data_IF_143836358696
#
_entry.id   IF_143836358696
#
_cell.length_a   1.000
_cell.length_b   1.000
_cell.length_c   1.000
_cell.angle_alpha   90.00
_cell.angle_beta   90.00
_cell.angle_gamma   90.00
#
_symmetry.space_group_name_H-M   'P 1'
#
loop_
_entity.id
_entity.type
_entity.pdbx_description
1 polymer ?
#
# COMPACT_ATOMS: atom_id res chain seq x y z
N UNK A 1 6.85 -9.92 5.82
CA UNK A 1 6.18 -8.65 6.17
C UNK A 1 6.50 -7.93 7.35
N UNK A 2 6.07 -6.78 8.06
CA UNK A 2 5.96 -5.95 9.35
C UNK A 2 4.65 -6.60 9.69
N UNK A 3 3.62 -6.80 8.85
CA UNK A 3 1.97 -7.46 9.30
C UNK A 3 1.85 -9.26 8.98
N UNK A 4 1.51 -10.06 10.08
CA UNK A 4 1.21 -10.96 9.22
C UNK A 4 0.29 -11.75 8.54
N UNK A 5 -0.86 -10.57 8.52
CA UNK A 5 -1.78 -10.31 7.10
C UNK A 5 -1.10 -10.53 5.76
N UNK A 6 -0.21 -9.75 5.53
CA UNK A 6 0.88 -9.24 4.14
C UNK A 6 1.42 -10.51 4.16
N UNK A 7 2.34 -10.78 5.00
CA UNK A 7 3.39 -12.09 4.80
C UNK A 7 2.48 -13.46 4.19
N UNK A 8 0.78 -13.74 5.15
CA UNK A 8 0.02 -14.65 4.61
C UNK A 8 -0.08 -14.22 2.84
N UNK A 9 -0.62 -13.18 2.88
CA UNK A 9 -0.99 -13.25 1.15
C UNK A 9 0.32 -13.65 0.32
N UNK A 10 1.27 -13.03 0.41
CA UNK A 10 2.58 -13.56 -0.10
C UNK A 10 2.83 -14.91 -0.29
N UNK A 11 2.83 -15.71 0.71
CA UNK A 11 2.64 -17.12 0.85
C UNK A 11 1.73 -18.06 0.34
N UNK A 12 0.51 -17.21 0.11
CA UNK A 12 -0.84 -17.86 -0.61
C UNK A 12 -0.24 -18.13 -1.83
N UNK A 13 0.13 -16.68 -2.58
CA UNK A 13 1.15 -16.56 -3.98
C UNK A 13 2.15 -17.66 -4.32
N UNK A 14 2.74 -18.03 -3.12
CA UNK A 14 3.95 -19.24 -3.27
C UNK A 14 3.06 -20.59 -3.53
N UNK A 15 2.24 -20.64 -2.85
CA UNK A 15 1.62 -21.42 -2.81
C UNK A 15 0.59 -22.68 -3.94
N UNK A 16 -0.04 -20.51 -4.35
CA UNK A 16 -0.62 -21.30 -5.39
C UNK A 16 0.75 -21.30 -6.75
N UNK A 17 1.87 -21.19 -6.53
CA UNK A 17 3.46 -21.52 -7.78
C UNK A 17 3.62 -20.48 -8.11
N UNK A 18 2.90 -19.36 -8.20
CA UNK A 18 3.99 -18.06 -8.16
C UNK A 18 5.63 -18.07 -7.57
N UNK A 19 5.99 -17.07 -8.65
CA UNK A 19 7.22 -17.17 -8.40
C UNK A 19 8.03 -15.99 -7.04
N UNK A 20 9.00 -15.81 -6.74
CA UNK A 20 9.29 -15.03 -5.58
C UNK A 20 8.85 -13.14 -6.10
N UNK A 21 9.14 -13.15 -7.72
CA UNK A 21 8.30 -11.54 -7.47
C UNK A 21 6.79 -11.08 -7.18
N UNK A 22 5.70 -12.32 -7.31
CA UNK A 22 4.85 -12.37 -7.49
C UNK A 22 4.42 -12.45 -6.46
N UNK A 23 4.85 -13.07 -5.38
CA UNK A 23 4.79 -13.05 -3.87
C UNK A 23 5.22 -11.88 -3.22
N UNK A 24 6.27 -11.09 -3.99
CA UNK A 24 6.66 -9.84 -3.44
C UNK A 24 5.59 -8.67 -3.56
N UNK A 25 5.17 -8.86 -4.93
CA UNK A 25 4.54 -8.05 -5.19
C UNK A 25 2.69 -7.73 -4.40
N UNK A 26 2.02 -9.46 -3.93
CA UNK A 26 1.08 -9.55 -3.52
C UNK A 26 1.29 -9.05 -2.13
N UNK A 27 2.51 -9.07 -1.21
CA UNK A 27 2.92 -8.80 -0.12
C UNK A 27 3.11 -7.22 0.07
N UNK A 28 3.39 -6.67 -1.27
CA UNK A 28 3.52 -5.15 -1.12
C UNK A 28 1.70 -4.53 -1.17
N UNK A 29 1.09 -5.31 -1.94
CA UNK A 29 -0.39 -4.85 -2.23
C UNK A 29 -0.82 -4.90 -0.89
N UNK A 30 -0.78 -6.00 0.20
CA UNK A 30 -1.63 -6.30 1.25
C UNK A 30 -0.82 -5.53 2.03
N UNK A 31 0.83 -5.07 2.07
CA UNK A 31 1.17 -4.06 3.83
C UNK A 31 0.49 -2.86 2.83
N UNK A 32 -0.05 -2.67 1.51
CA UNK A 32 -0.55 -1.13 1.75
C UNK A 32 -1.67 -1.10 1.98
N UNK A 33 -2.42 -2.23 2.58
CA UNK A 33 -3.64 -2.49 3.30
C UNK A 33 -3.79 -2.56 4.48
N UNK A 34 -2.67 -3.33 5.00
CA UNK A 34 -2.46 -3.49 6.64
C UNK A 34 -1.60 -2.69 7.27
N UNK A 35 -0.85 -1.38 6.75
CA UNK A 35 0.26 -0.32 7.35
C UNK A 35 -0.59 0.65 6.40
N UNK A 36 -1.53 1.13 6.59
CA UNK A 36 -1.99 2.15 5.43
C UNK A 36 -1.13 3.56 5.96
N UNK A 37 -0.52 3.73 6.86
CA UNK A 37 -0.01 4.62 7.52
C UNK A 37 1.81 4.50 7.30
N UNK A 38 2.30 3.63 6.71
CA UNK A 38 3.45 3.33 6.33
C UNK A 38 3.72 3.31 4.81
N UNK A 39 2.64 2.38 4.21
CA UNK A 39 2.47 1.87 2.81
C UNK A 39 0.99 2.03 2.42
N UNK A 40 1.14 2.20 0.85
CA UNK A 40 0.09 2.10 0.53
C UNK A 40 0.30 2.54 -1.08
N UNK A 41 -0.86 2.50 -2.37
CA UNK A 41 -1.13 2.72 -3.13
C UNK A 41 -0.20 4.31 -3.58
N UNK A 42 -0.72 5.36 -2.97
CA UNK A 42 0.06 6.90 -3.15
C UNK A 42 1.49 6.72 -2.62
N UNK A 43 1.96 5.08 -2.37
CA UNK A 43 3.15 5.30 -2.04
C UNK A 43 4.56 5.38 -3.13
N UNK A 44 5.95 4.85 -3.01
CA UNK A 44 6.75 4.71 -3.65
C UNK A 44 7.89 3.67 -3.38
N UNK A 45 8.68 3.28 -4.03
CA UNK A 45 9.94 2.13 -3.24
C UNK A 45 10.46 1.83 -4.53
N UNK A 46 11.20 0.60 -4.03
CA UNK A 46 12.64 0.07 -4.70
C UNK A 46 12.70 -1.35 -4.49
N UNK A 47 12.58 -2.01 -5.53
CA UNK A 47 12.92 -3.21 -6.03
C UNK A 47 13.95 -3.64 -6.42
N UNK A 48 14.61 -5.00 -5.80
CA UNK A 48 16.03 -5.19 -5.59
C UNK A 48 15.61 -7.21 -5.64
N UNK A 49 16.10 -7.31 -7.19
CA UNK A 49 15.84 -8.90 -7.91
C UNK A 49 16.76 -9.14 -8.44
N UNK A 50 17.07 -10.48 -7.49
CA UNK A 50 18.23 -11.39 -8.53
C UNK A 50 17.67 -12.78 -8.88
N UNK A 51 18.31 -12.28 -10.33
CA UNK A 51 17.62 -13.63 -11.39
C UNK A 51 19.01 -14.82 -11.42
N UNK A 52 18.21 -15.86 -10.63
CA UNK A 52 19.20 -17.21 -10.75
C UNK A 52 19.85 -17.78 -11.69
N UNK A 53 19.02 -17.43 -12.72
CA UNK A 53 19.26 -17.84 -14.43
C UNK A 53 20.38 -17.76 -15.05
N UNK A 54 20.56 -16.10 -14.72
CA UNK A 54 21.89 -15.44 -15.65
C UNK A 54 23.00 -15.07 -14.40
N UNK A 55 22.48 -15.10 -13.02
CA UNK A 55 23.24 -14.43 -12.18
C UNK A 55 23.26 -13.10 -11.81
N UNK A 56 22.15 -12.23 -12.33
CA UNK A 56 22.39 -10.97 -12.88
C UNK A 56 21.63 -10.25 -11.33
N UNK A 57 21.67 -9.10 -11.30
CA UNK A 57 20.70 -8.39 -10.14
C UNK A 57 20.21 -7.48 -10.84
N UNK A 58 18.89 -6.96 -10.97
CA UNK A 58 18.07 -6.01 -11.03
C UNK A 58 17.38 -5.00 -10.16
N UNK A 59 17.45 -3.61 -10.45
CA UNK A 59 17.15 -2.57 -9.44
C UNK A 59 15.54 -2.20 -10.16
N UNK A 60 14.78 -2.29 -9.64
CA UNK A 60 13.52 -1.76 -10.11
C UNK A 60 13.70 -0.63 -8.91
N UNK A 61 13.48 0.88 -9.45
CA UNK A 61 13.42 2.03 -8.98
C UNK A 61 11.92 2.82 -9.08
N UNK A 62 10.95 2.75 -8.46
CA UNK A 62 9.83 3.20 -8.70
C UNK A 62 9.50 4.59 -7.19
N UNK A 63 10.61 5.58 -7.15
CA UNK A 63 10.52 6.28 -6.39
C UNK A 63 9.47 7.38 -7.10
N UNK A 64 8.66 8.08 -6.06
CA UNK A 64 7.85 9.21 -6.25
C UNK A 64 8.57 10.54 -6.84
N UNK A 65 8.38 10.97 -7.94
CA UNK A 65 8.38 12.13 -8.59
C UNK A 65 7.27 13.77 -8.73
N UNK A 66 8.13 14.85 -8.29
CA UNK A 66 7.73 16.09 -8.45
C UNK A 66 6.32 16.06 -9.57
N UNK A 67 5.18 16.89 -9.75
CA UNK A 67 4.32 16.85 -10.69
C UNK A 67 4.85 17.56 -11.74
N UNK A 68 4.72 17.63 -13.10
CA UNK A 68 5.44 18.30 -13.85
C UNK A 68 4.85 19.65 -13.88
N UNK A 69 4.00 19.82 -13.17
CA UNK A 69 3.12 21.50 -13.57
C UNK A 69 3.94 22.13 -12.62
N UNK A 70 4.57 21.91 -11.63
CA UNK A 70 5.16 22.60 -10.20
C UNK A 70 6.44 23.67 -10.90
N UNK A 71 6.05 24.88 -10.82
CA UNK A 71 7.22 25.82 -11.11
C UNK A 71 8.07 26.20 -9.60
N UNK A 72 9.24 26.41 -9.89
CA UNK A 72 9.92 27.30 -8.47
C UNK A 72 9.26 28.10 -8.14
N UNK A 73 9.21 27.57 -6.37
CA UNK A 73 8.63 28.55 -5.54
C UNK A 73 7.17 28.29 -5.31
N UNK A 74 6.28 27.59 -6.17
CA UNK A 74 4.99 26.71 -6.25
C UNK A 74 5.05 26.46 -4.71
N UNK A 75 5.41 25.50 -3.62
CA UNK A 75 5.94 25.06 -3.01
C UNK A 75 6.26 25.82 -1.44
N UNK A 76 5.46 26.20 -0.71
CA UNK A 76 6.01 26.78 0.45
C UNK A 76 5.62 25.84 2.12
N UNK A 77 6.68 25.41 2.78
CA UNK A 77 6.77 24.51 3.54
C UNK A 77 6.18 24.87 4.87
N UNK A 78 6.22 25.99 5.09
CA UNK A 78 5.61 26.36 6.36
C UNK A 78 3.76 26.67 6.31
N UNK A 79 3.56 26.53 5.20
CA UNK A 79 1.87 26.86 4.87
C UNK A 79 0.92 25.31 3.67
N UNK A 80 1.96 24.76 3.33
CA UNK A 80 1.59 23.72 2.51
C UNK A 80 1.75 22.59 2.87
N UNK A 81 2.58 22.11 3.58
CA UNK A 81 2.90 20.83 4.16
C UNK A 81 2.15 20.15 4.89
N UNK A 82 0.76 20.35 5.28
CA UNK A 82 -0.75 20.22 5.25
C UNK A 82 -1.81 19.62 4.40
N UNK A 83 -1.12 20.31 3.00
CA UNK A 83 -2.29 20.18 1.88
C UNK A 83 -2.25 19.66 0.95
N UNK A 84 -2.53 19.48 0.01
CA UNK A 84 -2.67 18.49 -1.52
C UNK A 84 -1.18 19.11 -2.15
N UNK A 85 -0.50 20.20 -1.83
CA UNK A 85 0.13 20.30 -2.65
C UNK A 85 1.96 19.25 -1.92
N UNK A 86 1.49 19.52 -0.79
CA UNK A 86 2.67 17.80 -0.40
C UNK A 86 2.74 16.67 -1.26
N UNK A 87 2.07 16.20 -2.25
CA UNK A 87 1.49 15.11 -2.62
C UNK A 87 2.46 14.73 -3.43
N UNK A 88 3.61 13.70 -3.81
CA UNK A 88 4.13 14.00 -4.76
C UNK A 88 3.05 12.79 -6.27
N UNK A 89 3.77 12.25 -7.31
CA UNK A 89 3.18 11.72 -8.01
C UNK A 89 3.71 10.14 -7.92
N UNK A 90 2.71 9.49 -7.27
CA UNK A 90 3.30 8.12 -6.46
C UNK A 90 3.79 7.14 -7.55
N UNK A 91 4.71 6.11 -7.02
CA UNK A 91 5.72 5.29 -8.41
C UNK A 91 4.79 3.74 -7.98
N UNK A 92 4.02 3.35 -6.41
CA UNK A 92 4.16 2.46 -6.32
C UNK A 92 3.36 1.10 -7.17
N UNK A 93 2.28 1.59 -7.56
CA UNK A 93 1.12 1.25 -8.44
C UNK A 93 2.41 0.48 -10.12
N UNK A 94 2.31 1.75 -10.56
CA UNK A 94 3.39 1.40 -11.70
C UNK A 94 4.42 0.39 -11.55
N UNK A 95 5.12 0.52 -10.42
CA UNK A 95 6.45 -0.20 -10.28
C UNK A 95 6.14 -1.88 -9.45
N UNK A 96 5.20 -1.69 -9.01
CA UNK A 96 4.62 -3.03 -8.45
C UNK A 96 4.29 -3.96 -10.15
N UNK A 97 3.50 -3.26 -10.75
CA UNK A 97 2.91 -3.99 -12.04
C UNK A 97 4.16 -4.20 -13.06
N UNK A 98 4.83 -3.16 -12.93
CA UNK A 98 6.20 -3.46 -14.15
C UNK A 98 7.04 -4.56 -13.71
N UNK A 99 7.26 -4.65 -11.79
CA UNK A 99 8.04 -5.59 -11.75
C UNK A 99 7.05 -7.16 -12.01
N UNK A 100 6.06 -7.44 -11.62
CA UNK A 100 5.07 -8.65 -12.23
C UNK A 100 5.04 -8.81 -13.59
N UNK A 101 4.91 -7.66 -14.91
CA UNK A 101 5.12 -8.12 -16.05
C UNK A 101 6.56 -8.72 -16.04
N UNK A 102 7.62 -8.04 -15.76
CA UNK A 102 8.66 -8.33 -16.56
C UNK A 102 9.54 -9.49 -15.63
N UNK A 103 9.34 -10.02 -14.73
CA UNK A 103 9.84 -11.16 -14.02
C UNK A 103 8.89 -12.13 -12.97
N UNK A 104 7.29 -11.71 -13.29
CA UNK A 104 6.59 -12.85 -12.58
C UNK A 104 5.91 -13.74 -13.77
N UNK A 105 4.71 -14.29 -13.09
CA UNK A 105 4.77 -15.50 -13.76
C UNK A 105 2.87 -15.45 -13.51
N UNK A 106 2.22 -14.74 -13.10
CA UNK A 106 0.83 -14.70 -12.34
C UNK A 106 0.42 -13.01 -12.61
N UNK A 107 -0.71 -13.41 -13.00
CA UNK A 107 -1.54 -11.75 -13.69
C UNK A 107 -1.80 -11.24 -12.41
N UNK A 108 -2.16 -9.65 -12.91
CA UNK A 108 -2.46 -8.85 -11.78
C UNK A 108 -3.57 -9.61 -10.59
N UNK A 109 -4.92 -9.55 -11.36
CA UNK A 109 -5.72 -10.06 -10.80
C UNK A 109 -5.23 -10.78 -9.40
N UNK A 110 -4.76 -11.99 -9.79
CA UNK A 110 -4.21 -13.40 -9.17
C UNK A 110 -3.32 -12.68 -8.04
N UNK A 111 -2.20 -11.76 -8.32
CA UNK A 111 -1.89 -11.58 -7.39
C UNK A 111 -1.91 -10.47 -6.81
N UNK A 112 -2.82 -9.64 -6.98
CA UNK A 112 -3.98 -8.50 -6.33
C UNK A 112 -4.94 -9.35 -5.69
N UNK A 113 -5.52 -10.52 -5.34
CA UNK A 113 -6.55 -10.75 -4.67
C UNK A 113 -6.63 -11.20 -3.13
N UNK A 114 -5.47 -11.51 -2.85
CA UNK A 114 -5.27 -11.95 -1.05
C UNK A 114 -5.45 -9.98 -0.31
N UNK A 115 -5.02 -8.94 -1.17
CA UNK A 115 -4.88 -7.77 -1.17
C UNK A 115 -6.66 -6.62 -0.69
N UNK A 116 -7.04 -7.31 -1.62
CA UNK A 116 -8.08 -7.13 -2.17
C UNK A 116 -9.42 -7.76 -1.16
N UNK A 117 -8.94 -8.95 -0.84
CA UNK A 117 -9.67 -9.48 0.13
C UNK A 117 -9.64 -9.15 1.51
N UNK A 118 -8.35 -8.80 1.90
CA UNK A 118 -8.19 -8.10 3.06
C UNK A 118 -8.70 -6.93 3.20
N UNK A 119 -9.14 -5.87 1.93
CA UNK A 119 -9.40 -4.70 2.36
C UNK A 119 -11.00 -4.59 2.35
N UNK A 120 -11.72 -5.65 1.92
CA UNK A 120 -13.27 -5.90 1.63
C UNK A 120 -13.77 -6.99 2.56
N UNK A 121 -13.05 -7.82 3.23
CA UNK A 121 -13.64 -8.77 4.33
C UNK A 121 -13.12 -8.08 5.62
N UNK A 122 -11.99 -7.60 5.69
CA UNK A 122 -11.26 -6.81 6.74
C UNK A 122 -10.20 -7.85 7.45
N UNK A 123 -9.88 -7.33 8.51
CA UNK A 123 -8.96 -8.36 9.39
C UNK A 123 -8.72 -7.48 10.94
N UNK A 124 -8.48 -8.43 12.22
CA UNK A 124 -8.32 -7.55 12.86
C UNK A 124 -7.22 -7.05 13.06
N UNK A 125 -7.48 -5.08 13.33
CA UNK A 125 -6.44 -4.67 13.80
C UNK A 125 -5.31 -4.62 14.48
N UNK A 126 -3.70 -4.47 13.60
CA UNK A 126 -3.25 -4.70 14.88
C UNK A 126 -2.70 -3.80 15.92
N UNK A 127 -1.80 -3.11 17.15
CA UNK A 127 -1.61 -2.73 17.74
C UNK A 127 -1.03 -1.19 17.27
N UNK A 128 -0.06 -1.90 16.66
CA UNK A 128 0.56 -0.73 15.31
C UNK A 128 0.10 0.35 14.51
N UNK A 129 -1.40 -0.24 14.03
CA UNK A 129 -1.67 0.55 13.00
C UNK A 129 -2.75 1.14 13.97
N UNK A 130 -3.52 0.71 14.95
CA UNK A 130 -4.47 1.07 16.13
C UNK A 130 -4.04 2.50 17.08
N UNK A 131 -2.41 2.01 17.27
CA UNK A 131 -1.90 3.65 18.10
C UNK A 131 -1.92 4.72 16.93
N UNK A 132 -1.28 4.28 15.36
CA UNK A 132 -1.23 5.42 14.44
C UNK A 132 -2.39 6.17 14.27
N UNK A 133 -3.59 5.33 14.06
CA UNK A 133 -4.73 6.20 14.20
C UNK A 133 -5.27 6.89 15.59
N UNK A 134 -5.49 6.24 16.65
CA UNK A 134 -5.39 7.13 18.11
C UNK A 134 -4.34 8.37 18.29
N UNK A 135 -2.86 8.20 17.38
CA UNK A 135 -2.04 9.36 17.18
C UNK A 135 -2.62 10.63 16.25
N UNK A 136 -3.00 10.26 15.12
CA UNK A 136 -3.32 10.53 14.56
C UNK A 136 -4.96 11.38 14.22
N UNK A 137 -5.91 11.10 15.20
CA UNK A 137 -7.12 10.98 15.53
C UNK A 137 -7.89 12.71 15.10
N UNK A 138 -7.10 13.49 15.60
CA UNK A 138 -7.87 14.80 15.78
C UNK A 138 -7.62 14.89 13.92
N UNK A 139 -6.77 14.99 13.63
CA UNK A 139 -6.66 14.99 11.72
C UNK A 139 -7.38 14.18 10.34
N UNK A 140 -7.64 12.63 11.51
CA UNK A 140 -8.70 12.03 10.86
C UNK A 140 -10.39 12.37 10.62
N UNK A 141 -10.33 12.81 11.96
CA UNK A 141 -11.59 13.23 12.64
C UNK A 141 -12.12 14.65 12.19
N UNK A 142 -11.34 15.48 11.12
CA UNK A 142 -11.45 16.35 10.69
C UNK A 142 -11.17 16.55 9.35
N UNK A 143 -11.35 14.95 8.96
CA UNK A 143 -11.96 14.76 7.35
C UNK A 143 -12.89 13.65 7.18
N UNK A 144 -13.73 14.25 6.69
CA UNK A 144 -14.92 13.36 6.69
C UNK A 144 -15.05 12.08 6.09
N UNK A 145 -14.34 12.03 5.00
CA UNK A 145 -13.99 10.64 4.15
C UNK A 145 -12.79 9.71 4.98
N UNK A 146 -11.89 10.21 5.47
CA UNK A 146 -11.02 9.73 6.28
C UNK A 146 -11.58 9.21 7.74
N UNK A 147 -12.62 9.74 8.12
CA UNK A 147 -13.27 9.46 9.63
C UNK A 147 -14.20 8.31 9.11
N UNK A 148 -14.65 7.93 7.96
CA UNK A 148 -15.33 7.49 7.66
C UNK A 148 -14.96 5.94 7.51
N UNK A 149 -13.35 5.90 6.93
CA UNK A 149 -12.36 4.33 7.09
C UNK A 149 -11.58 4.61 8.09
N UNK A 150 -11.11 5.20 8.87
CA UNK A 150 -10.29 5.14 9.90
C UNK A 150 -10.76 5.30 11.25
N UNK A 151 -12.57 5.87 11.79
CA UNK A 151 -12.90 5.54 12.96
C UNK A 151 -13.81 4.66 12.42
N UNK A 152 -13.77 4.00 14.00
CA UNK A 152 -15.23 3.53 14.52
C UNK A 152 -15.88 3.45 15.19
N UNK A 153 -17.02 4.10 14.58
CA UNK A 153 -18.38 4.73 14.84
C UNK A 153 -17.42 5.98 15.76
N UNK A 154 -17.05 6.82 14.84
CA UNK A 154 -16.25 8.01 15.29
C UNK A 154 -15.30 8.20 16.90
N UNK A 155 -15.04 6.78 16.54
CA UNK A 155 -14.17 6.19 17.90
C UNK A 155 -12.36 5.77 17.14
N UNK A 156 -11.72 6.44 17.71
CA UNK A 156 -10.67 5.31 17.39
C UNK A 156 -10.54 4.04 17.40
N UNK A 157 -10.05 3.17 16.33
CA UNK A 157 -9.64 1.51 16.41
C UNK A 157 -9.23 0.70 17.57
N UNK A 158 -9.66 0.17 18.48
CA UNK A 158 -8.94 -0.52 19.42
C UNK A 158 -8.24 -1.59 18.20
N UNK A 159 -7.25 -2.04 19.10
CA UNK A 159 -6.21 -3.36 18.88
C UNK A 159 -7.35 -4.61 18.62
N UNK A 160 -7.61 -5.87 17.81
CA UNK A 160 -7.97 -6.56 17.60
C UNK A 160 -9.62 -6.02 16.59
N UNK A 161 -10.14 -4.88 16.91
CA UNK A 161 -11.18 -4.78 15.80
C UNK A 161 -11.28 -5.04 14.62
N UNK A 162 -12.03 -5.20 13.54
CA UNK A 162 -12.66 -5.54 12.25
C UNK A 162 -12.24 -4.33 11.79
N UNK A 163 -10.81 -4.35 11.27
CA UNK A 163 -10.54 -3.05 10.18
C UNK A 163 -10.96 -3.73 8.94
N UNK A 164 -11.87 -2.34 8.03
CA UNK A 164 -12.55 -2.51 6.83
C UNK A 164 -12.20 -1.59 5.73
N UNK A 165 -11.71 -1.54 4.67
CA UNK A 165 -11.70 -0.45 3.43
C UNK A 165 -11.73 -0.68 2.24
N UNK A 166 -13.38 -0.65 2.06
CA UNK A 166 -13.89 -0.68 1.06
C UNK A 166 -13.70 -0.11 -0.09
N UNK A 167 -13.87 1.14 -0.18
CA UNK A 167 -13.32 2.15 -1.16
C UNK A 167 -11.56 1.55 -1.86
N UNK A 168 -10.69 1.61 -0.41
CA UNK A 168 -9.21 0.54 -1.16
C UNK A 168 -9.37 -0.60 -1.93
N UNK A 169 -10.34 -1.67 -1.45
CA UNK A 169 -10.48 -2.75 -2.27
C UNK A 169 -11.16 -2.45 -3.57
N UNK A 170 -12.17 -1.64 -4.06
CA UNK A 170 -12.87 -1.32 -5.15
C UNK A 170 -11.89 -0.60 -6.51
N UNK A 171 -10.84 0.28 -5.66
CA UNK A 171 -9.62 0.87 -6.33
C UNK A 171 -8.58 -0.43 -7.13
N UNK A 172 -8.37 -1.10 -5.96
CA UNK A 172 -7.18 -2.89 -6.12
C UNK A 172 -8.09 -2.90 -7.03
N UNK A 173 -9.24 -3.52 -6.82
CA UNK A 173 -9.88 -4.31 -8.14
C UNK A 173 -10.19 -3.45 -9.61
N UNK A 174 -10.02 -2.38 -9.86
CA UNK A 174 -10.31 -1.56 -10.94
C UNK A 174 -8.71 -1.36 -11.59
N UNK A 175 -7.87 -1.37 -10.89
CA UNK A 175 -6.35 -1.61 -11.23
C UNK A 175 -5.44 -2.62 -12.04
#
# INVERSE_FOLDING_TARGET
SGSVYASQAGLEILQAGGNAVDAAVATAFAVGVCEPNLSGIGGCGMMNIYLADNHEYEILEYMETVPVAVEPGWYNPETDSATAKNAAVPGQVAGLLTALEKYGTMTPEEVMAPAIKLAREGFPIEERLANAIMDSFDMISANEEAAAIYTNDGLPYATGDLFKNEPLADTLEAI
#
